data_IF_877747069909
#
_entry.id   IF_877747069909
#
_cell.length_a   1.000
_cell.length_b   1.000
_cell.length_c   1.000
_cell.angle_alpha   90.00
_cell.angle_beta   90.00
_cell.angle_gamma   90.00
#
_symmetry.space_group_name_H-M   'P 1'
#
loop_
_entity.id
_entity.type
_entity.pdbx_description
1 polymer ?
#
# COMPACT_ATOMS: atom_id res chain seq x y z
N UNK A 1 0.14 16.35 6.66
CA UNK A 1 0.51 15.49 5.66
C UNK A 1 1.66 14.43 5.66
N UNK A 2 1.31 13.24 5.39
CA UNK A 2 1.84 12.13 5.04
C UNK A 2 2.71 12.20 3.95
N UNK A 3 3.87 11.99 3.45
CA UNK A 3 4.72 11.64 2.27
C UNK A 3 4.75 10.54 2.05
N UNK A 4 4.26 9.83 0.37
CA UNK A 4 4.64 8.80 -0.39
C UNK A 4 5.76 8.91 -0.54
N UNK A 5 6.89 8.08 -0.53
CA UNK A 5 7.98 7.82 -1.09
C UNK A 5 7.81 6.81 -2.10
N UNK A 6 8.12 6.98 -3.03
CA UNK A 6 7.71 5.62 -4.30
C UNK A 6 9.12 5.25 -4.70
N UNK A 7 9.36 3.79 -4.69
CA UNK A 7 11.03 3.43 -4.96
C UNK A 7 10.74 2.75 -6.51
N UNK A 8 11.73 2.72 -7.52
CA UNK A 8 11.42 2.31 -8.53
C UNK A 8 10.94 1.06 -8.75
N UNK A 9 11.62 0.23 -7.66
CA UNK A 9 11.00 -0.99 -7.31
C UNK A 9 9.38 -1.27 -7.54
N UNK A 10 9.13 -0.81 -6.37
CA UNK A 10 7.75 -0.26 -6.21
C UNK A 10 6.99 0.19 -7.62
N UNK A 11 7.02 1.68 -8.09
CA UNK A 11 6.88 1.87 -9.53
C UNK A 11 6.36 0.67 -10.65
N UNK A 12 7.70 0.09 -10.74
CA UNK A 12 7.25 -1.29 -11.87
C UNK A 12 6.07 -2.18 -11.21
N UNK A 13 6.14 -2.73 -9.78
CA UNK A 13 5.19 -3.29 -9.84
C UNK A 13 3.52 -2.64 -9.57
N UNK A 14 3.78 -1.36 -9.41
CA UNK A 14 2.47 -1.03 -9.32
C UNK A 14 1.62 -0.90 -10.80
N UNK A 15 2.65 -0.47 -11.38
CA UNK A 15 2.34 0.13 -13.35
C UNK A 15 1.98 -1.50 -13.46
N UNK A 16 2.92 -2.85 -13.26
CA UNK A 16 2.39 -4.09 -13.88
C UNK A 16 1.00 -4.91 -13.15
N UNK A 17 0.54 -4.07 -11.80
CA UNK A 17 -0.82 -4.47 -11.46
C UNK A 17 -1.95 -3.60 -11.87
N UNK A 18 -1.89 -2.42 -12.04
CA UNK A 18 -2.28 -1.53 -12.90
C UNK A 18 -2.72 -2.48 -14.22
N UNK A 19 -1.99 -2.09 -14.72
CA UNK A 19 -1.86 -3.23 -16.59
C UNK A 19 -2.51 -4.42 -16.47
N UNK A 20 -2.85 -5.10 -15.31
CA UNK A 20 -3.43 -6.50 -15.26
C UNK A 20 -4.83 -6.10 -14.95
N UNK A 21 -4.65 -4.93 -13.87
CA UNK A 21 -6.56 -4.46 -13.02
C UNK A 21 -6.60 -3.08 -13.61
N UNK A 22 -7.12 -2.29 -15.02
CA UNK A 22 -6.96 -1.37 -15.11
C UNK A 22 -8.36 -0.58 -14.39
N UNK A 23 -9.16 -1.76 -14.20
CA UNK A 23 -10.50 -1.51 -13.62
C UNK A 23 -9.86 -0.41 -11.77
N UNK A 24 -9.03 -1.02 -11.28
CA UNK A 24 -8.10 -0.67 -10.13
C UNK A 24 -7.68 0.79 -10.02
N UNK A 25 -7.79 1.70 -11.22
CA UNK A 25 -6.41 2.89 -11.08
C UNK A 25 -7.95 3.57 -10.20
N UNK A 26 -8.90 4.07 -9.92
CA UNK A 26 -9.51 4.78 -9.97
C UNK A 26 -9.68 4.51 -8.07
N UNK A 27 -9.74 3.02 -7.95
CA UNK A 27 -9.45 2.35 -6.44
C UNK A 27 -8.18 3.38 -5.89
N UNK A 28 -7.29 2.97 -6.87
CA UNK A 28 -6.10 3.21 -6.22
C UNK A 28 -4.99 4.05 -6.03
N UNK A 29 -5.67 5.45 -7.01
CA UNK A 29 -5.79 6.62 -6.86
C UNK A 29 -6.25 6.78 -5.50
N UNK A 30 -7.54 6.66 -5.14
CA UNK A 30 -8.30 6.97 -3.89
C UNK A 30 -7.42 6.74 -2.69
N UNK A 31 -6.81 5.42 -2.45
CA UNK A 31 -6.11 5.07 -1.91
C UNK A 31 -4.78 5.79 -1.40
N UNK A 32 -4.40 6.16 -2.36
CA UNK A 32 -2.88 6.66 -2.22
C UNK A 32 -3.46 8.24 -1.64
N UNK A 33 -4.41 9.33 -1.94
CA UNK A 33 -4.65 10.39 -1.42
C UNK A 33 -5.13 10.10 -0.11
N UNK A 34 -6.13 9.24 0.11
CA UNK A 34 -6.41 8.84 1.52
C UNK A 34 -5.01 8.70 2.37
N UNK A 35 -3.99 8.02 2.11
CA UNK A 35 -2.68 7.58 2.44
C UNK A 35 -2.09 9.00 2.76
N UNK A 36 -2.15 9.72 2.00
CA UNK A 36 -1.18 11.28 2.05
C UNK A 36 -1.78 11.90 2.96
N UNK A 37 -3.70 11.71 3.33
CA UNK A 37 -4.38 12.82 4.18
C UNK A 37 -4.35 11.99 5.54
N UNK A 38 -4.53 10.80 5.48
CA UNK A 38 -4.30 10.03 6.96
C UNK A 38 -4.62 8.54 6.76
N UNK A 39 -3.15 8.01 7.04
CA UNK A 39 -2.92 6.80 6.98
C UNK A 39 -3.99 5.90 7.68
N UNK A 40 -3.94 6.50 9.34
CA UNK A 40 -5.41 5.83 10.32
C UNK A 40 -6.70 5.88 9.53
N UNK A 41 -6.95 6.47 8.50
CA UNK A 41 -8.38 6.36 7.97
C UNK A 41 -8.71 5.46 7.75
N UNK A 42 -10.49 4.74 8.80
CA UNK A 42 -10.99 3.64 8.88
C UNK A 42 -10.43 2.54 7.63
N UNK A 43 -11.61 3.22 6.42
CA UNK A 43 -11.58 2.43 5.42
C UNK A 43 -10.06 1.79 5.09
N UNK A 44 -8.89 2.57 4.92
CA UNK A 44 -8.26 1.43 4.52
C UNK A 44 -7.39 0.47 5.53
N UNK A 45 -7.89 0.21 6.66
CA UNK A 45 -7.45 -1.02 7.51
C UNK A 45 -5.99 -0.89 7.75
N UNK A 46 -5.29 -0.19 8.28
CA UNK A 46 -3.93 0.00 8.17
C UNK A 46 -3.79 -1.22 9.54
N UNK A 47 -2.78 -1.82 9.51
CA UNK A 47 -2.58 -2.75 10.22
C UNK A 47 -1.48 -3.00 10.35
N UNK A 48 -0.70 -3.73 10.75
CA UNK A 48 1.12 -4.04 11.19
C UNK A 48 1.31 -5.72 10.71
N UNK A 49 2.20 -6.36 10.06
CA UNK A 49 2.40 -7.49 9.60
C UNK A 49 2.41 -8.19 10.19
N UNK A 50 3.21 -9.61 10.80
CA UNK A 50 3.61 -10.37 11.03
C UNK A 50 4.62 -11.43 10.37
N UNK A 51 5.34 -12.30 11.13
CA UNK A 51 6.32 -13.47 10.75
C UNK A 51 7.45 -12.42 9.81
N UNK A 52 7.79 -13.02 8.21
CA UNK A 52 8.47 -12.44 7.76
C UNK A 52 8.29 -10.77 7.32
N UNK A 53 7.37 -10.37 7.18
CA UNK A 53 6.81 -9.40 6.77
C UNK A 53 6.68 -8.13 8.42
N UNK A 54 7.31 -9.05 9.06
CA UNK A 54 6.94 -8.37 10.68
C UNK A 54 7.83 -6.87 10.35
N UNK A 55 7.34 -5.89 10.85
CA UNK A 55 7.54 -4.23 10.53
C UNK A 55 7.22 -3.12 9.48
N UNK A 56 6.04 -4.32 8.47
CA UNK A 56 5.35 -3.41 8.26
C UNK A 56 4.19 -3.39 7.94
N UNK A 57 3.73 -2.66 7.22
CA UNK A 57 1.82 -2.44 7.41
C UNK A 57 1.57 -2.92 6.29
N UNK A 58 0.13 -3.20 6.23
CA UNK A 58 -1.30 -3.37 5.47
C UNK A 58 -2.02 -2.40 5.16
N UNK A 59 -2.44 -1.83 3.92
CA UNK A 59 -3.79 -0.81 3.87
C UNK A 59 -4.64 -1.97 2.58
N UNK A 60 -5.39 -1.55 2.71
CA UNK A 60 -6.58 -2.15 2.05
C UNK A 60 -6.74 -1.01 0.99
N UNK A 61 -6.88 -1.95 -0.50
CA UNK A 61 -7.42 -0.91 -1.97
C UNK A 61 -8.97 -1.11 -2.25
N UNK A 62 -9.09 -2.42 -1.92
CA UNK A 62 -10.49 -2.95 -1.51
C UNK A 62 -10.42 -4.16 -0.61
N UNK A 63 -11.78 -5.12 -0.94
CA UNK A 63 -11.19 -6.60 -0.31
C UNK A 63 -10.76 -7.78 -0.90
N UNK A 64 -10.25 -7.14 -2.14
CA UNK A 64 -9.34 -7.61 -2.90
C UNK A 64 -7.81 -7.82 -2.87
N UNK A 65 -7.46 -6.68 -2.98
CA UNK A 65 -6.20 -6.13 -3.12
C UNK A 65 -5.99 -5.01 -1.79
N UNK A 66 -4.15 -5.49 -1.85
CA UNK A 66 -3.67 -4.35 -0.74
C UNK A 66 -2.31 -4.11 -1.11
N UNK A 67 -1.60 -2.88 -0.23
CA UNK A 67 -0.46 -2.33 -0.61
C UNK A 67 -0.14 -2.65 1.04
N UNK A 68 0.93 -3.37 0.71
CA UNK A 68 2.40 -3.35 1.75
C UNK A 68 3.36 -2.44 2.00
N UNK A 69 3.46 -1.43 2.86
CA UNK A 69 4.33 -0.53 2.91
C UNK A 69 4.95 -0.16 4.77
N UNK A 70 6.35 0.48 4.67
CA UNK A 70 6.68 0.80 5.62
C UNK A 70 6.41 2.36 6.25
N UNK A 71 6.03 1.76 7.71
CA UNK A 71 5.31 3.72 8.06
C UNK A 71 6.00 4.25 8.73
N UNK A 72 6.55 5.38 8.28
CA UNK A 72 7.86 6.15 9.45
C UNK A 72 6.93 7.14 10.11
N UNK A 73 6.93 7.09 11.49
CA UNK A 73 5.96 7.59 11.96
C UNK A 73 6.59 9.26 12.41
N UNK A 74 7.48 8.97 12.71
CA UNK A 74 8.24 10.58 13.28
C UNK A 74 9.06 10.99 12.04
N UNK A 75 9.03 10.92 10.61
CA UNK A 75 8.93 11.08 9.71
C UNK A 75 7.68 11.78 8.98
N UNK A 76 7.01 11.10 9.67
CA UNK A 76 5.67 11.11 8.44
C UNK A 76 5.80 10.82 7.37
N UNK A 77 6.33 9.79 6.80
CA UNK A 77 6.71 9.08 5.30
C UNK A 77 6.09 7.69 5.69
N UNK A 78 5.29 7.43 4.43
CA UNK A 78 5.09 5.87 4.05
C UNK A 78 5.94 6.05 2.64
N UNK A 79 6.32 4.60 2.62
CA UNK A 79 6.94 4.05 1.44
C UNK A 79 6.57 2.64 1.30
N UNK A 80 5.71 2.88 0.04
CA UNK A 80 5.23 1.40 -0.53
C UNK A 80 6.23 0.61 -0.89
N UNK A 81 6.46 -0.70 -0.55
CA UNK A 81 6.73 -1.54 -1.09
C UNK A 81 6.44 -2.96 -1.73
N UNK A 82 4.94 -2.94 -1.70
CA UNK A 82 4.36 -4.20 -3.07
C UNK A 82 3.22 -3.96 -3.00
N UNK A 83 2.38 -4.71 -3.99
CA UNK A 83 0.81 -4.41 -4.30
C UNK A 83 0.12 -5.78 -4.77
N UNK A 84 -0.76 -6.05 -4.68
CA UNK A 84 -1.22 -7.40 -4.75
C UNK A 84 -2.63 -7.85 -4.19
N UNK A 85 -3.08 -8.99 -4.48
CA UNK A 85 -3.57 -9.45 -3.60
C UNK A 85 -3.16 -10.38 -2.47
N UNK A 86 -4.20 -10.58 -1.15
CA UNK A 86 -4.24 -11.36 -0.12
C UNK A 86 -2.24 -12.07 0.24
N UNK A 87 -2.62 -13.04 -1.01
CA UNK A 87 -1.97 -14.01 -1.03
C UNK A 87 -0.34 -13.93 -2.02
N UNK A 88 0.00 -12.87 -2.68
CA UNK A 88 0.35 -12.05 -3.23
C UNK A 88 1.53 -11.76 -1.80
N UNK A 89 0.82 -10.62 -1.56
CA UNK A 89 1.42 -9.73 -0.66
C UNK A 89 2.32 -10.40 0.57
N UNK A 90 1.37 -11.24 1.32
CA UNK A 90 1.38 -12.47 2.44
C UNK A 90 3.08 -13.25 2.11
N UNK A 91 2.98 -13.64 0.97
CA UNK A 91 3.88 -14.76 0.35
C UNK A 91 5.50 -13.76 0.50
N UNK A 92 5.44 -12.73 -0.12
CA UNK A 92 6.81 -11.91 0.03
C UNK A 92 8.21 -12.32 0.78
#
# INVERSE_FOLDING_TARGET
>A
MWALVFTERYNRRAARFLRRHPDMREAYRKTLLLLEANPHHPSLRLHPLRGRLQGMHSVSINLSYRITLELLIEDQKLIPIDIGSHDVVYRA
#
